data_IF_197981448116
#
_entry.id   IF_197981448116
#
_cell.length_a   1.000
_cell.length_b   1.000
_cell.length_c   1.000
_cell.angle_alpha   90.00
_cell.angle_beta   90.00
_cell.angle_gamma   90.00
#
_symmetry.space_group_name_H-M   'P 1'
#
loop_
_entity.id
_entity.type
_entity.pdbx_description
1 polymer ?
#
# COMPACT_ATOMS: atom_id res chain seq x y z
N UNK A 1 0.93 -5.30 -8.10
CA UNK A 1 0.24 -4.23 -7.63
C UNK A 1 0.56 -4.18 -6.25
N UNK A 2 -0.11 -4.78 -5.05
CA UNK A 2 0.03 -4.43 -3.81
C UNK A 2 0.96 -6.05 -3.15
N UNK A 3 1.85 -6.73 -3.82
CA UNK A 3 2.55 -7.93 -3.46
C UNK A 3 3.68 -7.95 -2.62
N UNK A 4 4.42 -6.30 -2.71
CA UNK A 4 4.99 -5.73 -1.98
C UNK A 4 4.28 -5.79 -0.57
N UNK A 5 3.40 -5.00 -0.04
CA UNK A 5 2.88 -4.46 1.14
C UNK A 5 2.31 -5.97 1.54
N UNK A 6 1.63 -6.88 0.42
CA UNK A 6 1.20 -7.57 1.60
C UNK A 6 2.72 -8.54 2.19
N UNK A 7 3.23 -8.94 1.26
CA UNK A 7 4.73 -9.57 1.95
C UNK A 7 5.03 -8.88 3.21
N UNK A 8 5.40 -7.89 3.22
CA UNK A 8 6.50 -6.93 4.61
C UNK A 8 5.57 -7.03 5.39
N UNK A 9 4.22 -6.86 5.15
CA UNK A 9 3.29 -6.63 6.07
C UNK A 9 3.20 -8.03 6.79
N UNK A 10 2.94 -9.40 6.19
CA UNK A 10 3.04 -10.17 6.57
C UNK A 10 4.22 -10.68 7.58
N UNK A 11 5.35 -10.54 6.93
CA UNK A 11 7.20 -10.64 7.34
C UNK A 11 6.77 -10.16 8.85
N UNK A 12 6.46 -8.79 8.86
CA UNK A 12 6.86 -8.00 10.12
C UNK A 12 5.97 -8.31 11.03
N UNK A 13 4.77 -8.41 10.63
CA UNK A 13 3.76 -8.64 11.57
C UNK A 13 3.92 -10.63 12.44
N UNK A 14 4.20 -11.39 11.44
CA UNK A 14 4.43 -12.73 12.13
C UNK A 14 6.13 -12.82 13.05
N UNK A 15 6.66 -11.58 13.04
CA UNK A 15 7.74 -11.48 13.84
C UNK A 15 7.45 -10.84 15.09
N UNK A 16 6.86 -9.55 14.86
CA UNK A 16 6.60 -8.40 15.56
C UNK A 16 5.61 -8.90 16.78
N UNK A 17 4.50 -9.71 16.23
CA UNK A 17 2.88 -9.62 17.13
C UNK A 17 3.07 -10.58 17.69
N UNK A 18 3.78 -11.48 17.18
CA UNK A 18 4.31 -13.49 17.89
C UNK A 18 5.24 -12.97 19.18
N UNK A 19 5.47 -12.38 19.49
CA UNK A 19 6.81 -12.11 20.67
C UNK A 19 5.88 -11.48 22.18
N UNK A 20 6.39 -12.08 23.07
CA UNK A 20 5.76 -11.94 24.68
C UNK A 20 6.24 -10.83 24.97
N UNK A 21 6.78 -10.14 24.34
CA UNK A 21 7.17 -8.48 24.90
C UNK A 21 6.54 -7.52 23.76
N UNK A 22 6.29 -6.68 24.51
CA UNK A 22 5.65 -5.60 23.98
C UNK A 22 6.99 -4.58 23.00
N UNK A 23 6.23 -4.27 21.45
CA UNK A 23 6.91 -3.34 20.72
C UNK A 23 7.20 -2.00 21.90
N UNK A 24 8.42 -1.21 21.70
CA UNK A 24 9.12 -0.14 22.31
C UNK A 24 8.14 1.11 22.40
N UNK A 25 7.40 1.17 21.15
CA UNK A 25 6.58 2.20 20.65
C UNK A 25 5.35 2.08 20.77
N UNK A 26 4.49 2.07 21.66
CA UNK A 26 2.91 1.67 21.48
C UNK A 26 2.11 3.04 20.37
N UNK A 27 2.50 3.98 20.69
CA UNK A 27 2.61 4.88 19.73
C UNK A 27 2.42 4.88 18.20
N UNK A 28 3.89 4.06 17.81
CA UNK A 28 4.15 3.90 16.24
C UNK A 28 3.37 2.87 16.22
N UNK A 29 2.77 1.67 16.96
CA UNK A 29 2.13 0.72 17.11
C UNK A 29 0.67 1.29 16.47
N UNK A 30 -0.01 2.32 16.98
CA UNK A 30 -1.24 2.66 16.55
C UNK A 30 -1.15 3.68 15.50
N UNK A 31 -0.53 4.31 15.32
CA UNK A 31 0.08 5.21 13.89
C UNK A 31 0.11 3.81 12.86
N UNK A 32 0.79 2.53 12.93
CA UNK A 32 0.68 1.97 11.79
C UNK A 32 -0.91 1.23 11.61
N UNK A 33 -1.43 1.15 12.67
CA UNK A 33 -2.93 0.70 13.08
C UNK A 33 -3.39 1.80 12.11
N UNK A 34 -3.68 3.02 11.96
CA UNK A 34 -4.55 3.67 11.65
C UNK A 34 -4.23 3.96 10.00
N UNK A 35 -2.80 3.83 9.73
CA UNK A 35 -2.39 3.86 8.53
C UNK A 35 -3.05 2.76 7.82
N UNK A 36 -2.55 1.36 8.05
CA UNK A 36 -3.11 0.37 7.42
C UNK A 36 -4.90 0.48 7.34
N UNK A 37 -5.68 1.25 8.21
CA UNK A 37 -7.15 1.00 8.67
C UNK A 37 -7.56 2.21 7.12
N UNK A 38 -6.49 2.95 6.83
CA UNK A 38 -6.73 4.20 5.49
C UNK A 38 -6.47 3.43 4.52
N UNK A 39 -5.01 2.66 3.91
CA UNK A 39 -4.76 1.67 3.19
C UNK A 39 -6.15 0.71 2.90
N UNK A 40 -6.78 0.25 3.79
CA UNK A 40 -7.71 -0.72 3.42
C UNK A 40 -8.95 -0.16 2.61
N UNK A 41 -9.29 1.19 3.12
CA UNK A 41 -9.80 2.09 2.86
C UNK A 41 -9.86 2.65 1.31
N UNK A 42 -8.89 2.88 0.62
CA UNK A 42 -8.49 3.55 0.11
C UNK A 42 -8.15 2.35 -1.29
N UNK A 43 -7.80 1.42 -0.84
CA UNK A 43 -7.77 0.27 -2.13
C UNK A 43 -9.19 0.06 -2.15
N UNK A 44 -9.96 0.06 -1.72
CA UNK A 44 -11.46 -0.28 -1.95
C UNK A 44 -12.04 0.82 -2.42
N UNK A 45 -11.46 2.33 -2.63
CA UNK A 45 -11.87 3.25 -3.10
C UNK A 45 -11.40 2.87 -4.63
N UNK A 46 -9.85 2.87 -4.96
CA UNK A 46 -9.33 2.72 -5.74
C UNK A 46 -10.32 1.70 -6.89
N UNK A 47 -10.46 0.27 -5.96
CA UNK A 47 -10.75 -0.95 -6.90
C UNK A 47 -11.94 -0.89 -7.38
N UNK A 48 -13.48 -0.02 -6.67
CA UNK A 48 -14.72 -0.25 -6.58
C UNK A 48 -14.96 1.49 -7.01
N UNK A 49 -14.67 2.44 -7.50
CA UNK A 49 -14.73 3.83 -7.77
C UNK A 49 -15.01 3.67 -9.23
N UNK A 50 -13.03 4.47 -9.87
CA UNK A 50 -13.64 4.87 -11.20
C UNK A 50 -12.68 3.23 -11.83
N UNK A 51 -12.04 2.65 -11.45
CA UNK A 51 -11.23 1.36 -12.26
C UNK A 51 -11.83 1.00 -13.12
N UNK A 52 -13.21 0.29 -12.94
CA UNK A 52 -13.81 -0.69 -14.07
C UNK A 52 -15.30 0.11 -14.62
N UNK A 53 -15.26 1.74 -14.26
CA UNK A 53 -15.55 2.31 -15.74
C UNK A 53 -16.25 1.88 -16.90
N UNK A 54 -17.22 1.84 -17.27
CA UNK A 54 -17.55 2.20 -19.25
C UNK A 54 -17.27 3.28 -19.48
N UNK A 55 -16.67 3.92 -20.67
CA UNK A 55 -16.58 5.05 -21.52
C UNK A 55 -18.06 5.43 -22.23
N UNK A 56 -19.17 4.54 -21.99
CA UNK A 56 -20.29 4.69 -22.21
C UNK A 56 -21.31 5.28 -21.23
N UNK A 57 -20.85 5.31 -19.71
CA UNK A 57 -21.53 5.89 -18.81
C UNK A 57 -21.79 7.13 -18.49
N UNK A 58 -22.97 7.44 -18.61
CA UNK A 58 -23.68 8.92 -18.30
C UNK A 58 -22.85 9.67 -17.07
N UNK A 59 -22.08 9.58 -16.71
CA UNK A 59 -21.17 10.22 -15.44
C UNK A 59 -19.87 10.61 -16.13
N UNK A 60 -19.59 9.85 -17.28
CA UNK A 60 -18.37 10.14 -18.36
C UNK A 60 -18.36 10.97 -19.11
N UNK A 61 -19.95 11.27 -19.34
CA UNK A 61 -20.14 12.25 -21.04
C UNK A 61 -20.49 13.72 -20.18
N UNK A 62 -20.10 14.13 -21.65
CA UNK A 62 -20.71 15.38 -21.62
C UNK A 62 -19.51 16.30 -20.75
N UNK A 63 -18.55 16.16 -20.22
CA UNK A 63 -17.82 16.52 -19.12
C UNK A 63 -16.63 17.91 -19.56
N UNK A 64 -16.16 18.89 -18.91
CA UNK A 64 -15.65 19.60 -19.24
C UNK A 64 -14.10 18.94 -19.25
N UNK A 65 -13.64 17.76 -18.70
CA UNK A 65 -12.42 16.99 -19.14
C UNK A 65 -12.04 16.71 -20.45
N UNK A 66 -12.88 16.95 -21.31
CA UNK A 66 -12.45 16.47 -22.79
C UNK A 66 -13.42 14.70 -22.75
N UNK A 67 -13.02 14.06 -23.59
CA UNK A 67 -13.36 12.53 -24.01
C UNK A 67 -13.60 11.73 -22.28
N UNK A 68 -14.89 10.67 -22.45
CA UNK A 68 -14.57 9.97 -21.76
C UNK A 68 -13.70 9.17 -20.51
N UNK A 69 -12.53 8.73 -21.45
CA UNK A 69 -11.27 8.22 -20.90
C UNK A 69 -10.38 9.54 -20.17
N UNK A 70 -10.57 10.81 -20.75
CA UNK A 70 -9.80 11.91 -19.95
C UNK A 70 -10.07 11.74 -18.54
N UNK A 71 -11.65 12.09 -18.31
CA UNK A 71 -12.28 11.92 -17.06
C UNK A 71 -11.88 10.78 -15.56
N UNK A 72 -12.02 9.93 -16.80
CA UNK A 72 -11.78 8.37 -16.36
C UNK A 72 -10.81 8.27 -15.73
N UNK A 73 -9.47 8.82 -16.17
CA UNK A 73 -8.04 8.69 -16.01
C UNK A 73 -7.66 10.14 -14.79
N UNK A 74 -8.19 10.61 -15.25
CA UNK A 74 -8.21 11.96 -13.94
C UNK A 74 -8.92 11.63 -12.76
N UNK A 75 -9.69 11.40 -12.30
CA UNK A 75 -10.32 10.33 -11.48
C UNK A 75 -9.85 9.19 -10.81
N UNK A 76 -9.38 8.56 -11.72
CA UNK A 76 -8.72 7.00 -11.37
C UNK A 76 -7.44 7.63 -10.79
N UNK A 77 -6.59 8.93 -11.01
CA UNK A 77 -5.45 8.88 -10.38
C UNK A 77 -5.59 9.93 -9.37
N UNK A 78 -6.78 10.35 -9.03
CA UNK A 78 -6.95 11.27 -8.06
C UNK A 78 -6.89 9.82 -7.07
N UNK A 79 -7.75 8.91 -6.80
CA UNK A 79 -8.28 7.71 -5.97
C UNK A 79 -6.61 6.77 -6.13
N UNK A 80 -5.67 6.68 -6.79
CA UNK A 80 -4.36 6.31 -7.23
C UNK A 80 -3.54 7.23 -6.39
N UNK A 81 -3.47 8.39 -6.60
CA UNK A 81 -2.30 9.55 -5.45
C UNK A 81 -2.87 8.89 -4.11
N UNK A 82 -4.39 9.34 -3.44
CA UNK A 82 -4.70 8.86 -2.26
C UNK A 82 -4.40 7.85 -1.57
N UNK A 83 -4.33 6.58 -2.43
CA UNK A 83 -3.70 5.12 -2.35
C UNK A 83 -2.16 5.22 -2.39
N UNK A 84 -1.34 5.67 -3.05
CA UNK A 84 0.19 6.33 -2.92
C UNK A 84 0.29 6.83 -1.48
N UNK A 85 -0.08 8.06 -1.41
CA UNK A 85 0.17 8.54 -0.05
C UNK A 85 0.16 7.69 1.42
N UNK A 86 -1.11 6.84 1.40
CA UNK A 86 -1.45 6.12 2.35
C UNK A 86 -0.83 4.79 3.01
N UNK A 87 -0.01 4.20 1.92
CA UNK A 87 0.65 3.40 1.38
C UNK A 87 2.36 4.07 2.02
N UNK A 88 2.59 4.81 1.67
CA UNK A 88 3.61 5.74 2.12
C UNK A 88 4.24 6.26 3.35
N UNK A 89 2.65 6.43 4.21
CA UNK A 89 2.92 6.79 5.12
C UNK A 89 2.43 5.53 5.87
N UNK A 90 2.00 4.11 5.71
CA UNK A 90 2.13 3.31 6.56
C UNK A 90 3.14 2.35 6.16
N UNK A 91 4.09 2.31 5.40
CA UNK A 91 5.66 1.76 5.12
C UNK A 91 6.43 2.47 6.00
N UNK A 92 6.16 4.10 6.30
CA UNK A 92 7.15 4.67 7.19
C UNK A 92 6.78 4.11 8.74
N UNK A 93 5.53 4.19 8.97
CA UNK A 93 5.46 3.61 10.30
C UNK A 93 5.85 2.24 10.94
N UNK A 94 5.07 1.31 9.37
CA UNK A 94 6.18 0.16 9.66
C UNK A 94 7.37 -0.24 9.73
N UNK A 95 8.08 0.75 9.52
CA UNK A 95 9.42 0.85 9.37
C UNK A 95 10.09 0.90 10.65
N UNK A 96 9.03 2.12 11.91
CA UNK A 96 9.34 2.02 13.02
C UNK A 96 8.79 1.17 13.73
N UNK A 97 8.84 -0.19 13.78
CA UNK A 97 8.07 -1.68 14.65
C UNK A 97 8.91 -2.10 15.02
N UNK A 98 9.92 -2.08 16.14
CA UNK A 98 10.87 -2.69 16.56
C UNK A 98 10.31 -3.08 18.41
N UNK A 99 11.12 -4.29 18.90
CA UNK A 99 11.30 -4.74 20.14
C UNK A 99 12.62 -3.92 20.67
N UNK A 100 13.73 -3.44 20.07
CA UNK A 100 14.99 -2.83 20.14
C UNK A 100 14.61 -1.54 19.53
N UNK A 101 16.19 -0.93 19.29
CA UNK A 101 16.59 0.66 18.95
C UNK A 101 16.25 0.05 17.21
N UNK A 102 15.24 1.37 16.92
CA UNK A 102 15.04 1.74 15.55
C UNK A 102 16.07 1.40 14.39
N UNK A 103 17.32 1.17 14.96
CA UNK A 103 18.00 0.54 14.01
C UNK A 103 17.94 -1.04 13.15
N UNK A 104 17.16 -1.82 14.56
CA UNK A 104 16.81 -3.08 14.44
C UNK A 104 15.49 -3.70 14.08
N UNK A 105 14.81 -2.35 13.67
CA UNK A 105 13.45 -2.61 12.91
C UNK A 105 13.17 -3.74 12.41
N UNK A 106 11.97 -4.42 11.93
CA UNK A 106 11.86 -5.45 11.45
C UNK A 106 11.84 -5.15 9.67
N UNK A 107 11.72 -4.32 9.16
CA UNK A 107 11.94 -3.68 7.97
C UNK A 107 12.90 -3.48 7.52
N UNK A 108 14.26 -2.43 8.59
CA UNK A 108 15.46 -2.50 8.41
C UNK A 108 16.32 -3.58 8.19
N UNK A 109 15.75 -5.42 8.92
CA UNK A 109 16.29 -6.32 8.76
C UNK A 109 15.97 -6.82 7.13
N UNK A 110 15.14 -6.09 6.31
CA UNK A 110 14.37 -6.50 5.37
C UNK A 110 15.05 -5.96 3.90
N UNK A 111 15.34 -4.47 4.16
CA UNK A 111 16.09 -3.38 3.43
C UNK A 111 16.48 -2.60 4.21
N UNK A 112 17.79 -2.20 3.63
CA UNK A 112 18.01 -1.21 4.12
C UNK A 112 18.08 0.47 4.33
N UNK A 113 17.94 1.11 5.91
CA UNK A 113 17.10 1.91 6.21
C UNK A 113 17.32 3.13 5.62
N UNK A 114 18.42 3.47 4.51
CA UNK A 114 18.72 4.85 3.85
C UNK A 114 18.38 4.52 3.08
N UNK A 115 18.92 3.79 2.36
CA UNK A 115 17.64 3.49 0.77
C UNK A 115 16.04 3.19 0.80
N UNK A 116 16.27 2.80 1.87
CA UNK A 116 14.33 2.54 1.99
C UNK A 116 13.71 3.86 2.09
N UNK A 117 14.13 4.33 3.39
CA UNK A 117 13.03 5.95 3.75
C UNK A 117 12.77 6.60 2.48
N UNK A 118 14.33 7.10 1.45
CA UNK A 118 14.49 7.68 0.24
C UNK A 118 13.51 6.93 -1.41
N UNK A 119 14.17 6.05 -0.81
CA UNK A 119 12.80 5.19 -1.76
C UNK A 119 10.95 5.51 -1.48
N UNK A 120 11.18 5.46 -0.39
CA UNK A 120 9.71 4.99 -0.14
C UNK A 120 8.98 6.69 0.23
N UNK A 121 9.77 7.82 0.00
CA UNK A 121 9.59 9.13 -0.61
C UNK A 121 9.29 9.60 -1.74
N UNK A 122 10.11 8.79 -2.77
CA UNK A 122 10.51 10.14 -3.41
C UNK A 122 10.11 9.25 -4.85
N UNK A 123 10.32 7.55 -4.72
CA UNK A 123 9.46 6.73 -5.76
C UNK A 123 8.47 5.68 -5.69
N UNK A 124 8.51 5.43 -4.53
CA UNK A 124 6.71 4.54 -4.38
C UNK A 124 5.92 5.11 -4.89
N UNK A 125 4.92 4.45 -5.57
CA UNK A 125 3.95 3.92 -6.39
C UNK A 125 3.12 2.96 -6.90
N UNK A 126 2.25 2.69 -6.51
CA UNK A 126 1.68 1.34 -6.85
C UNK A 126 0.45 1.79 -8.09
N UNK A 127 0.67 3.42 -8.63
CA UNK A 127 -0.50 3.31 -9.42
C UNK A 127 -0.34 4.83 -10.52
N UNK A 128 -0.08 5.25 -11.02
CA UNK A 128 -0.14 6.27 -11.98
C UNK A 128 -0.57 5.77 -14.04
N UNK A 129 -1.56 6.63 -14.34
CA UNK A 129 -2.15 6.45 -15.47
C UNK A 129 -1.37 7.45 -16.40
N UNK A 130 -0.69 7.29 -17.13
CA UNK A 130 0.11 8.20 -17.98
C UNK A 130 -1.05 9.20 -19.07
N UNK A 131 -1.01 10.10 -19.84
CA UNK A 131 -1.61 10.75 -20.49
C UNK A 131 -1.50 10.14 -21.86
N UNK A 132 -2.97 9.40 -22.12
CA UNK A 132 -3.43 8.79 -23.57
C UNK A 132 -2.45 7.13 -23.47
N UNK A 133 -2.04 7.22 -22.21
CA UNK A 133 -1.47 5.30 -21.85
C UNK A 133 -2.88 4.94 -21.63
N UNK A 134 -2.92 3.61 -21.77
CA UNK A 134 -3.64 2.36 -21.29
C UNK A 134 -2.95 1.60 -20.69
N UNK A 135 -1.86 1.71 -19.63
CA UNK A 135 -0.90 1.58 -18.70
C UNK A 135 -1.14 2.05 -17.65
N UNK A 136 -1.31 1.34 -16.36
CA UNK A 136 -1.07 1.63 -15.16
C UNK A 136 0.71 1.21 -14.85
N UNK A 137 1.60 1.98 -14.57
CA UNK A 137 2.55 2.25 -14.14
C UNK A 137 2.74 2.03 -12.51
N UNK A 138 3.70 1.29 -12.00
CA UNK A 138 4.25 0.87 -10.40
C UNK A 138 5.60 1.00 -10.44
N UNK A 139 6.36 1.51 -9.50
CA UNK A 139 7.34 1.44 -8.77
C UNK A 139 6.90 0.79 -7.46
N UNK A 140 7.17 -0.67 -7.03
CA UNK A 140 7.17 -1.04 -5.90
C UNK A 140 8.23 -2.09 -5.16
N UNK A 141 8.26 -2.01 -4.20
CA UNK A 141 9.17 -2.38 -3.25
C UNK A 141 9.58 -3.84 -3.84
N UNK A 142 10.84 -4.56 -4.27
CA UNK A 142 11.18 -5.71 -4.34
C UNK A 142 11.59 -7.01 -3.50
N UNK A 143 10.54 -7.88 -3.85
CA UNK A 143 10.25 -8.68 -2.61
C UNK A 143 10.77 -9.97 -2.79
N UNK A 144 11.58 -10.26 -4.08
CA UNK A 144 12.69 -11.60 -4.15
C UNK A 144 14.72 -10.59 -3.24
N UNK A 145 14.50 -11.04 -2.56
CA UNK A 145 15.62 -10.53 -1.71
C UNK A 145 17.21 -11.95 -2.05
N UNK A 146 16.80 -12.88 -2.76
CA UNK A 146 17.86 -13.71 -2.98
C UNK A 146 18.62 -13.62 -4.02
N UNK A 147 18.14 -12.42 -4.83
CA UNK A 147 18.89 -11.73 -6.26
C UNK A 147 20.13 -11.00 -5.77
N UNK A 148 21.07 -11.86 -5.23
CA UNK A 148 22.46 -10.72 -4.98
C UNK A 148 23.10 -10.07 -5.63
N UNK A 149 22.55 -10.10 -6.82
CA UNK A 149 23.02 -9.40 -7.95
C UNK A 149 22.28 -8.04 -8.48
N UNK A 150 21.25 -8.01 -7.56
CA UNK A 150 19.97 -6.75 -7.43
C UNK A 150 20.57 -5.50 -6.89
N UNK A 151 21.02 -4.77 -6.99
CA UNK A 151 21.65 -3.28 -6.42
C UNK A 151 20.30 -2.55 -5.87
N UNK A 152 18.99 -2.55 -7.42
CA UNK A 152 17.85 -1.76 -7.12
C UNK A 152 16.95 -2.53 -5.93
N UNK A 153 16.59 -1.84 -4.79
CA UNK A 153 15.01 -1.74 -4.28
C UNK A 153 14.00 -2.02 -4.67
N UNK A 154 13.89 -1.90 -5.94
CA UNK A 154 12.83 -1.51 -6.32
C UNK A 154 11.92 -2.69 -7.39
N UNK A 155 11.07 -2.39 -7.78
CA UNK A 155 10.76 -3.24 -9.00
C UNK A 155 9.45 -2.35 -10.32
N UNK A 156 9.84 -1.92 -10.82
CA UNK A 156 9.05 -1.44 -11.84
C UNK A 156 8.59 -2.39 -12.98
N UNK A 157 6.80 -1.90 -12.71
CA UNK A 157 6.09 -2.75 -13.69
C UNK A 157 4.98 -2.22 -14.36
N UNK A 158 4.09 -2.37 -15.30
CA UNK A 158 3.13 -1.88 -16.30
C UNK A 158 1.85 -3.15 -15.99
N UNK A 159 0.97 -2.39 -16.15
CA UNK A 159 -0.46 -3.15 -16.14
C UNK A 159 -1.12 -2.84 -17.28
N UNK A 160 -1.48 -3.61 -18.34
CA UNK A 160 -2.45 -3.25 -18.99
C UNK A 160 -3.81 -3.14 -18.31
N UNK A 161 -4.33 -2.08 -18.90
CA UNK A 161 -5.86 -1.45 -18.25
C UNK A 161 -6.57 -0.96 -19.46
N UNK A 162 -6.63 -1.80 -20.68
CA UNK A 162 -6.58 -0.88 -22.24
C UNK A 162 -8.52 -1.65 -22.33
N UNK A 163 -8.17 -3.12 -21.71
CA UNK A 163 -10.28 -3.56 -21.49
C UNK A 163 -10.87 -3.56 -20.58
N UNK A 164 -12.06 -3.41 -20.50
CA UNK A 164 -13.12 -3.83 -19.19
C UNK A 164 -12.81 -4.95 -18.93
N UNK A 165 -12.13 -5.92 -19.63
CA UNK A 165 -12.03 -7.17 -19.03
C UNK A 165 -10.46 -7.02 -17.87
N UNK A 166 -9.80 -6.25 -18.76
CA UNK A 166 -8.46 -6.28 -18.05
C UNK A 166 -8.63 -5.43 -16.60
N UNK A 167 -9.58 -4.44 -16.80
CA UNK A 167 -9.51 -3.48 -15.59
C UNK A 167 -10.23 -4.25 -14.48
N UNK A 168 -11.30 -5.36 -14.52
CA UNK A 168 -12.14 -6.18 -13.71
C UNK A 168 -10.87 -7.21 -12.86
N UNK A 169 -10.17 -7.30 -13.75
CA UNK A 169 -8.91 -8.96 -13.27
C UNK A 169 -8.69 -7.81 -12.40
N UNK A 170 -7.82 -6.71 -12.33
CA UNK A 170 -7.32 -5.85 -11.63
C UNK A 170 -7.92 -5.65 -10.23
N UNK A 171 -9.26 -5.28 -10.74
CA UNK A 171 -9.58 -4.78 -9.68
C UNK A 171 -9.93 -6.28 -8.68
N UNK A 172 -10.47 -7.35 -8.86
CA UNK A 172 -10.63 -8.78 -8.32
C UNK A 172 -9.17 -8.90 -7.89
N UNK A 173 -8.05 -8.39 -8.10
CA UNK A 173 -6.79 -8.71 -7.52
C UNK A 173 -6.92 -7.44 -6.59
N UNK A 174 -7.00 -6.40 -6.46
CA UNK A 174 -7.00 -5.48 -5.63
C UNK A 174 -8.01 -6.02 -4.40
N UNK A 175 -9.16 -6.29 -4.97
CA UNK A 175 -9.81 -6.69 -3.64
C UNK A 175 -9.43 -8.04 -2.76
N UNK A 176 -9.24 -9.11 -3.92
CA UNK A 176 -8.35 -10.10 -2.72
C UNK A 176 -6.95 -9.76 -1.75
N UNK A 177 -6.48 -8.39 -2.40
CA UNK A 177 -5.09 -8.21 -1.81
C UNK A 177 -5.66 -7.42 -0.71
N UNK A 178 -6.64 -6.87 -0.70
CA UNK A 178 -7.36 -5.92 0.27
C UNK A 178 -7.82 -7.10 1.53
N UNK A 179 -8.25 -8.01 1.24
CA UNK A 179 -8.81 -9.04 2.23
C UNK A 179 -7.97 -9.27 2.92
N UNK A 180 -6.80 -9.92 2.45
CA UNK A 180 -5.66 -9.82 3.21
C UNK A 180 -4.81 -9.18 4.16
N UNK A 181 -4.76 -7.82 3.79
CA UNK A 181 -4.76 -6.87 4.37
C UNK A 181 -5.31 -6.55 5.54
N UNK A 182 -7.14 -6.60 5.69
CA UNK A 182 -7.60 -6.93 6.28
C UNK A 182 -7.76 -7.63 7.41
N UNK A 183 -7.25 -9.01 7.48
CA UNK A 183 -7.05 -10.05 8.13
C UNK A 183 -5.79 -9.40 9.21
N UNK A 184 -4.87 -9.55 8.35
CA UNK A 184 -3.43 -8.45 9.46
C UNK A 184 -3.59 -7.18 9.88
N UNK A 185 -4.75 -6.69 9.45
CA UNK A 185 -5.38 -5.30 10.36
C UNK A 185 -6.27 -5.78 11.25
N UNK A 186 -7.11 -7.03 11.55
CA UNK A 186 -7.49 -7.35 12.34
C UNK A 186 -6.42 -8.33 13.41
N UNK A 187 -5.54 -8.56 13.06
CA UNK A 187 -4.43 -9.42 13.81
C UNK A 187 -3.21 -8.24 14.94
N UNK A 188 -3.10 -6.94 14.33
CA UNK A 188 -2.79 -5.74 14.81
C UNK A 188 -3.48 -5.50 15.86
N UNK A 189 -4.70 -5.05 15.81
CA UNK A 189 -6.02 -4.74 16.44
C UNK A 189 -5.95 -5.53 17.71
N UNK A 190 -5.87 -7.18 17.65
CA UNK A 190 -5.79 -8.17 18.53
C UNK A 190 -4.52 -7.55 19.14
N UNK A 191 -3.58 -7.46 18.88
CA UNK A 191 -2.44 -7.35 19.40
C UNK A 191 -2.28 -6.24 20.32
N UNK A 192 -2.98 -4.92 19.98
CA UNK A 192 -2.94 -3.40 20.83
C UNK A 192 -4.01 -3.66 21.94
N UNK A 193 -5.32 -4.26 21.26
CA UNK A 193 -6.33 -4.43 22.59
C UNK A 193 -5.88 -5.18 23.90
N UNK A 194 -4.76 -6.27 23.50
CA UNK A 194 -4.76 -7.62 24.57
C UNK A 194 -3.33 -6.81 24.93
N UNK A 195 -2.43 -5.94 24.72
CA UNK A 195 -0.61 -5.31 25.59
C UNK A 195 -1.17 -3.82 25.71
N UNK A 196 -1.73 -3.15 25.47
CA UNK A 196 -2.10 -1.40 25.82
C UNK A 196 -3.09 -0.85 26.05
N UNK A 197 -2.81 -0.28 27.12
CA UNK A 197 -4.17 0.72 27.34
C UNK A 197 -4.09 1.71 26.30
N UNK A 198 -5.41 2.32 26.64
CA UNK A 198 -5.40 3.93 26.10
C UNK A 198 -4.24 4.88 26.07
N UNK A 199 -3.99 4.71 27.64
CA UNK A 199 -3.03 6.21 28.49
C UNK A 199 -1.32 5.67 27.56
N UNK A 200 -1.41 4.25 27.05
CA UNK A 200 0.04 3.76 26.26
C UNK A 200 -0.07 4.12 24.90
N UNK A 201 -1.59 4.28 24.66
CA UNK A 201 -1.37 4.72 23.04
C UNK A 201 -0.89 5.94 22.59
N UNK A 202 -2.08 7.34 23.72
CA UNK A 202 -1.59 8.66 23.36
C UNK A 202 -0.91 9.17 24.13
N UNK A 203 0.22 8.61 24.83
CA UNK A 203 1.47 9.41 25.56
C UNK A 203 2.31 9.66 24.27
#
# INVERSE_FOLDING_TARGET
MLEDIIFITKKVFDDALKKEENLENPKRVYSTYRCLEEVVSDINLVANHYLVHDFNEANLQNSSFGKPSDKWRFFLNQDLEKLNDSLKEYLLNLSYLSHEDMSESYINKIYNAKSLYGFIMEEYSIGFIEQNSKQLHTNALKIDLDDSDSIYLNEYNKIDVSTYELKVELKTKLNDSNKILIDEFKKLKKYILDRYTVEDLLG
#
